data_IF_675253933755
#
_entry.id   IF_675253933755
#
_cell.length_a   1.000
_cell.length_b   1.000
_cell.length_c   1.000
_cell.angle_alpha   90.00
_cell.angle_beta   90.00
_cell.angle_gamma   90.00
#
_symmetry.space_group_name_H-M   'P 1'
#
loop_
_entity.id
_entity.type
_entity.pdbx_description
1 polymer ?
#
# COMPACT_ATOMS: atom_id res chain seq x y z
N UNK A 1 6.85 21.80 7.19
CA UNK A 1 5.70 20.44 6.27
C UNK A 1 5.50 20.98 5.07
N UNK A 2 5.97 21.99 3.76
CA UNK A 2 5.80 21.71 2.63
C UNK A 2 7.21 20.69 2.23
N UNK A 3 8.44 20.30 2.61
CA UNK A 3 9.33 19.82 2.36
C UNK A 3 8.50 18.28 1.95
N UNK A 4 7.95 18.08 3.55
CA UNK A 4 7.35 16.54 4.00
C UNK A 4 6.67 16.05 3.17
N UNK A 5 5.54 17.47 2.31
CA UNK A 5 4.62 16.97 0.99
C UNK A 5 5.08 16.62 0.02
N UNK A 6 6.14 17.38 -0.66
CA UNK A 6 7.01 17.43 -1.75
C UNK A 6 7.64 16.44 -1.81
N UNK A 7 8.29 15.75 -0.75
CA UNK A 7 9.24 14.38 -0.14
C UNK A 7 8.08 13.19 -0.52
N UNK A 8 7.29 12.93 0.71
CA UNK A 8 6.04 12.25 0.08
C UNK A 8 5.47 12.30 -1.17
N UNK A 9 4.85 13.25 -1.62
CA UNK A 9 4.91 13.34 -3.39
C UNK A 9 5.44 12.68 -4.21
N UNK A 10 6.74 13.11 -4.39
CA UNK A 10 7.43 13.14 -5.29
C UNK A 10 8.17 11.24 -5.20
N UNK A 11 7.72 10.62 -4.27
CA UNK A 11 8.59 9.28 -3.88
C UNK A 11 7.39 8.15 -4.08
N UNK A 12 6.08 8.58 -4.03
CA UNK A 12 4.99 7.49 -3.90
C UNK A 12 3.95 8.00 -5.41
N UNK A 13 4.22 9.07 -5.86
CA UNK A 13 3.07 9.58 -6.88
C UNK A 13 1.76 9.72 -6.32
N UNK A 14 1.38 9.70 -4.91
CA UNK A 14 -0.19 9.60 -4.94
C UNK A 14 -1.24 10.62 -5.78
N UNK A 15 -2.46 9.75 -5.46
CA UNK A 15 -3.41 11.40 -6.17
C UNK A 15 -3.46 11.93 -5.08
N UNK A 16 -3.74 12.06 -3.93
CA UNK A 16 -3.72 13.23 -2.92
C UNK A 16 -2.69 12.65 -1.89
N UNK A 17 -2.64 13.93 -1.32
CA UNK A 17 -2.48 13.71 0.36
C UNK A 17 -3.24 13.99 1.34
N UNK A 18 -4.19 13.51 2.41
CA UNK A 18 -4.71 13.26 3.07
C UNK A 18 -4.45 13.79 4.10
N UNK A 19 -4.63 15.04 5.47
CA UNK A 19 -4.25 15.54 6.22
C UNK A 19 -4.97 15.14 7.43
N UNK A 20 -4.83 14.40 8.30
CA UNK A 20 -5.24 13.72 9.52
C UNK A 20 -5.17 13.71 10.91
N UNK A 21 -5.95 13.43 12.01
CA UNK A 21 -5.00 13.72 13.37
C UNK A 21 -6.05 14.23 14.13
N UNK A 22 -5.82 14.72 15.15
CA UNK A 22 -6.73 14.93 16.73
C UNK A 22 -6.54 16.82 16.41
N UNK A 23 -5.57 17.70 15.30
CA UNK A 23 -5.12 18.70 15.57
C UNK A 23 -6.41 20.13 15.36
N UNK A 24 -6.80 20.94 15.67
CA UNK A 24 -7.61 21.86 15.24
C UNK A 24 -7.81 22.27 13.91
N UNK A 25 -8.95 22.19 13.54
CA UNK A 25 -9.37 22.82 11.97
C UNK A 25 -8.96 23.87 11.35
N UNK A 26 -9.23 24.80 12.53
CA UNK A 26 -8.01 25.91 12.59
C UNK A 26 -6.29 26.32 12.04
N UNK A 27 -5.40 25.11 13.03
CA UNK A 27 -4.25 25.41 12.62
C UNK A 27 -3.81 24.26 11.31
N UNK A 28 -4.57 23.45 10.81
CA UNK A 28 -4.31 22.77 9.75
C UNK A 28 -4.87 23.83 8.60
N UNK A 29 -5.79 24.49 8.84
CA UNK A 29 -6.10 25.55 7.88
C UNK A 29 -5.10 26.63 7.74
N UNK A 30 -4.90 27.06 8.76
CA UNK A 30 -4.00 28.03 8.73
C UNK A 30 -2.08 27.42 8.08
N UNK A 31 -2.27 26.33 8.65
CA UNK A 31 -0.39 25.96 7.93
C UNK A 31 -0.57 26.00 6.17
N UNK A 32 -1.55 25.39 5.55
CA UNK A 32 -2.21 25.04 4.45
C UNK A 32 -2.59 26.45 3.58
N UNK A 33 -2.72 27.65 4.58
CA UNK A 33 -2.67 28.97 3.70
C UNK A 33 -1.47 29.44 3.34
N UNK A 34 -0.86 29.58 4.82
CA UNK A 34 0.96 29.55 4.62
C UNK A 34 1.95 27.94 3.32
N UNK A 35 1.02 27.35 2.68
CA UNK A 35 1.27 26.03 1.98
C UNK A 35 1.53 26.95 0.67
N UNK A 36 0.89 27.94 0.58
CA UNK A 36 0.61 28.55 -1.33
C UNK A 36 1.28 28.44 -2.37
N UNK A 37 2.53 27.85 -2.02
CA UNK A 37 3.14 27.66 -3.65
C UNK A 37 3.71 25.63 -3.16
N UNK A 38 3.85 24.71 -3.46
CA UNK A 38 4.27 23.68 -3.19
C UNK A 38 5.31 23.46 -3.93
N UNK A 39 6.13 23.01 -3.87
CA UNK A 39 7.70 22.64 -5.25
C UNK A 39 6.92 22.02 -5.53
N UNK A 40 7.67 21.83 -7.20
CA UNK A 40 8.06 20.82 -8.53
C UNK A 40 7.16 19.28 -7.81
N UNK A 41 6.46 19.37 -8.78
CA UNK A 41 6.12 17.67 -8.62
C UNK A 41 6.96 16.70 -9.55
N UNK A 42 6.64 15.36 -9.22
CA UNK A 42 7.21 14.18 -10.42
C UNK A 42 6.42 14.30 -11.37
N UNK A 43 4.97 14.80 -11.03
CA UNK A 43 4.04 15.11 -12.35
C UNK A 43 4.55 15.94 -13.47
N UNK A 44 5.31 16.55 -13.50
CA UNK A 44 5.94 17.69 -14.25
C UNK A 44 4.97 19.14 -14.65
N UNK A 45 4.53 19.34 -14.17
CA UNK A 45 3.04 20.42 -14.38
C UNK A 45 2.05 20.50 -14.91
N UNK A 46 1.56 18.81 -14.63
CA UNK A 46 0.37 18.71 -14.95
C UNK A 46 -0.07 19.47 -13.61
N UNK A 47 -1.45 20.42 -14.19
CA UNK A 47 -2.31 20.74 -12.68
C UNK A 47 -3.28 19.86 -12.72
N UNK A 48 -3.32 19.09 -11.59
CA UNK A 48 -4.37 18.29 -11.06
C UNK A 48 -5.58 18.27 -11.21
N UNK A 49 -5.90 17.68 -11.52
CA UNK A 49 -7.89 18.13 -11.27
C UNK A 49 -8.47 18.19 -10.17
N UNK A 50 -7.62 17.75 -9.24
CA UNK A 50 -7.33 18.00 -7.90
C UNK A 50 -6.91 18.31 -6.71
N UNK A 51 -7.10 18.68 -5.84
CA UNK A 51 -6.37 18.96 -4.68
C UNK A 51 -5.05 18.54 -4.28
N UNK A 52 -3.64 18.84 -4.51
CA UNK A 52 -2.72 18.14 -3.65
C UNK A 52 -2.92 17.72 -2.55
N UNK A 53 -3.19 18.64 -1.60
CA UNK A 53 -3.72 18.08 -0.29
C UNK A 53 -5.05 18.09 -0.04
N UNK A 54 -5.55 17.36 0.66
CA UNK A 54 -6.96 16.95 1.45
C UNK A 54 -6.75 17.34 3.20
N UNK A 55 -7.94 18.02 3.58
CA UNK A 55 -8.09 18.06 5.15
C UNK A 55 -9.39 16.80 5.48
N UNK A 56 -8.83 15.72 5.98
CA UNK A 56 -9.97 14.71 6.62
C UNK A 56 -10.94 15.47 7.37
N UNK A 57 -12.42 14.91 6.88
CA UNK A 57 -13.64 15.74 7.61
C UNK A 57 -13.98 14.84 8.83
N UNK A 58 -13.36 13.71 8.86
CA UNK A 58 -13.15 12.71 10.07
C UNK A 58 -12.43 13.36 11.41
N UNK A 59 -12.40 14.51 11.72
CA UNK A 59 -11.53 15.53 12.73
C UNK A 59 -11.12 14.63 14.02
N UNK A 60 -9.98 13.59 14.01
CA UNK A 60 -9.48 12.74 14.81
C UNK A 60 -9.72 11.77 14.85
N UNK A 61 -11.16 11.10 14.44
CA UNK A 61 -11.56 9.54 14.33
C UNK A 61 -10.72 9.05 12.89
N UNK A 62 -10.05 9.67 11.78
CA UNK A 62 -9.68 9.05 10.64
C UNK A 62 -8.88 7.88 11.16
N UNK A 63 -8.06 8.11 12.20
CA UNK A 63 -7.08 6.79 12.81
C UNK A 63 -7.99 5.87 13.17
N UNK A 64 -8.94 5.72 13.60
CA UNK A 64 -9.99 4.73 14.64
C UNK A 64 -10.71 3.93 13.31
N UNK A 65 -10.88 4.47 12.39
CA UNK A 65 -12.10 4.75 11.16
C UNK A 65 -10.98 3.94 10.38
N UNK A 66 -9.47 3.88 10.52
CA UNK A 66 -9.15 3.43 9.36
C UNK A 66 -8.69 2.00 9.71
N UNK A 67 -8.54 1.77 11.48
CA UNK A 67 -7.79 0.53 11.89
C UNK A 67 -8.94 -0.20 12.08
N UNK A 68 -10.28 0.31 12.20
CA UNK A 68 -11.90 -0.33 12.12
C UNK A 68 -12.20 -1.00 10.60
N UNK A 69 -11.46 -0.61 9.35
CA UNK A 69 -11.57 -1.18 8.55
C UNK A 69 -10.36 -2.34 8.25
N UNK A 70 -9.35 -2.67 8.97
CA UNK A 70 -8.40 -3.76 8.65
C UNK A 70 -9.35 -5.17 8.82
N UNK A 71 -10.10 -5.36 9.70
CA UNK A 71 -10.75 -6.67 9.94
C UNK A 71 -11.46 -6.94 8.37
N UNK A 72 -12.38 -5.83 8.06
CA UNK A 72 -13.50 -5.65 6.79
C UNK A 72 -12.52 -6.24 5.76
N UNK A 73 -11.10 -5.29 5.54
CA UNK A 73 -10.20 -5.81 4.28
C UNK A 73 -9.67 -7.35 4.56
N UNK A 74 -9.44 -7.82 5.64
CA UNK A 74 -9.04 -9.07 6.02
C UNK A 74 -9.87 -10.03 5.15
N UNK A 75 -11.35 -9.63 5.61
CA UNK A 75 -12.32 -11.04 5.46
C UNK A 75 -12.47 -10.87 3.61
N UNK A 76 -12.30 -9.50 3.08
CA UNK A 76 -12.65 -9.09 1.46
C UNK A 76 -11.73 -9.36 0.81
N UNK A 77 -10.12 -8.84 0.88
CA UNK A 77 -9.15 -9.61 0.38
C UNK A 77 -9.03 -11.25 0.02
N UNK A 78 -8.84 -11.00 -1.09
CA UNK A 78 -8.71 -12.65 -1.83
C UNK A 78 -6.88 -12.86 -1.35
N UNK A 79 -6.58 -13.91 -0.67
CA UNK A 79 -5.38 -14.14 0.25
C UNK A 79 -4.74 -14.59 -1.06
N UNK A 80 -3.76 -14.54 -1.40
CA UNK A 80 -2.69 -14.18 -2.20
C UNK A 80 -2.45 -15.86 -2.00
N UNK A 81 -2.36 -16.59 -0.79
CA UNK A 81 -1.83 -17.90 -0.57
C UNK A 81 -2.55 -19.10 -2.04
N UNK A 82 -3.87 -18.36 -2.06
CA UNK A 82 -5.06 -19.50 -3.10
C UNK A 82 -4.46 -19.38 -4.52
N UNK A 83 -4.05 -18.00 -4.40
CA UNK A 83 -3.39 -18.06 -6.33
C UNK A 83 -1.75 -18.13 -6.03
N UNK A 84 -1.03 -18.77 -5.25
CA UNK A 84 0.18 -19.07 -5.02
C UNK A 84 0.20 -20.88 -5.29
N UNK A 85 -0.92 -21.28 -4.34
CA UNK A 85 -0.91 -22.96 -4.18
C UNK A 85 -1.00 -23.36 -5.10
N UNK A 86 -1.42 -22.87 -6.37
CA UNK A 86 -1.49 -23.46 -7.76
C UNK A 86 -0.33 -23.98 -8.02
N UNK A 87 0.65 -23.39 -8.20
CA UNK A 87 1.92 -23.41 -8.57
C UNK A 87 2.47 -24.46 -7.69
N UNK A 88 3.02 -24.38 -6.83
CA UNK A 88 3.73 -25.41 -5.67
C UNK A 88 2.92 -26.77 -5.48
N UNK A 89 1.67 -27.17 -5.90
CA UNK A 89 0.80 -28.03 -5.72
C UNK A 89 1.37 -29.81 -6.43
N UNK A 90 1.42 -28.88 -7.82
CA UNK A 90 2.34 -29.53 -9.48
C UNK A 90 3.77 -30.23 -8.61
N UNK A 91 4.26 -29.05 -8.53
CA UNK A 91 5.88 -29.35 -7.96
C UNK A 91 6.02 -30.59 -6.97
N UNK A 92 5.29 -30.49 -5.58
CA UNK A 92 5.62 -31.24 -5.06
C UNK A 92 5.03 -32.76 -5.30
N UNK A 93 4.12 -32.96 -6.43
CA UNK A 93 3.56 -34.26 -6.75
C UNK A 93 4.97 -35.16 -7.73
N UNK A 94 5.41 -34.33 -8.25
CA UNK A 94 6.41 -34.45 -9.33
C UNK A 94 7.74 -35.64 -8.60
N UNK A 95 8.19 -35.05 -7.38
CA UNK A 95 9.05 -35.34 -6.68
C UNK A 95 8.38 -37.06 -5.87
N UNK A 96 7.87 -36.89 -5.30
CA UNK A 96 7.18 -38.17 -4.96
C UNK A 96 6.88 -38.91 -6.16
N UNK A 97 6.93 -38.80 -7.28
CA UNK A 97 6.69 -40.27 -8.13
C UNK A 97 7.76 -40.58 -8.94
N UNK A 98 9.10 -39.82 -8.84
CA UNK A 98 10.26 -39.61 -9.74
C UNK A 98 11.31 -40.49 -9.15
N UNK A 99 11.24 -41.05 -7.95
CA UNK A 99 12.10 -41.80 -6.96
C UNK A 99 11.81 -43.71 -6.83
N UNK A 100 11.97 -44.14 -8.41
CA UNK A 100 12.30 -45.91 -8.08
C UNK A 100 13.86 -45.95 -8.63
N UNK A 101 14.55 -46.10 -7.66
CA UNK A 101 15.83 -46.51 -7.77
C UNK A 101 15.63 -47.94 -7.96
N UNK A 102 15.35 -48.19 -9.28
CA UNK A 102 16.15 -49.31 -9.69
C UNK A 102 17.51 -49.60 -9.35
N UNK A 103 17.92 -50.97 -8.11
CA UNK A 103 19.02 -51.55 -8.28
C UNK A 103 19.10 -52.91 -8.32
N UNK A 104 19.44 -53.42 -9.15
CA UNK A 104 19.44 -54.99 -9.03
C UNK A 104 20.65 -55.14 -9.12
N UNK A 105 21.36 -56.65 -9.02
CA UNK A 105 22.17 -57.62 -8.33
C UNK A 105 23.64 -57.07 -9.31
N UNK A 106 24.45 -57.26 -8.52
CA UNK A 106 25.93 -57.06 -8.98
C UNK A 106 26.83 -57.85 -7.98
N UNK A 107 27.69 -59.49 -8.65
CA UNK A 107 28.66 -59.89 -8.21
C UNK A 107 29.24 -59.29 -7.12
N UNK A 108 30.28 -60.25 -6.20
CA UNK A 108 31.38 -60.29 -5.93
C UNK A 108 31.70 -61.15 -4.26
#
# INVERSE_FOLDING_TARGET
>A
MKNTVCLIENMLDPEAIVIGGSAPPLLIRTILDHMTALPASVRGGMTPDHDRILISEHQGDSSILGAAVLPIYKMLSPLYDVLLQGDNAKQKRSDILGHRSITGAGRL
#
